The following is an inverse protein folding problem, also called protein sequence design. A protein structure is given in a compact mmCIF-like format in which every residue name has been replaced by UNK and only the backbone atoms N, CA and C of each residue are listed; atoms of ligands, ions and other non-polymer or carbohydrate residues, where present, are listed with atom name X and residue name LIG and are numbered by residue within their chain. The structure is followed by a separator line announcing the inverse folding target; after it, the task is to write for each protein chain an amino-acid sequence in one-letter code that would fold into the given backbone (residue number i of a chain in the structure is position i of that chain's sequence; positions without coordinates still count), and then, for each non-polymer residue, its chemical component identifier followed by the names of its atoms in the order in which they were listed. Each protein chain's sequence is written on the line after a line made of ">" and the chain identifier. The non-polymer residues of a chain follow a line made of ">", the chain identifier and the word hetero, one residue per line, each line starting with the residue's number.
data_IF_183424113964
#
_entry.id   IF_183424113964
#
_cell.length_a   1.000
_cell.length_b   1.000
_cell.length_c   1.000
_cell.angle_alpha   90.00
_cell.angle_beta   90.00
_cell.angle_gamma   90.00
#
_symmetry.space_group_name_H-M   'P 1'
#
loop_
_entity.id
_entity.type
_entity.pdbx_description
1 polymer ?
#
# COMPACT_ATOMS: atom_id res chain seq x y z
N UNK A 1 6.75 19.92 -6.15
CA UNK A 1 6.46 19.19 -6.93
C UNK A 1 5.16 18.86 -8.11
N UNK A 2 4.87 17.74 -8.50
CA UNK A 2 3.77 17.33 -9.44
C UNK A 2 3.85 16.00 -8.26
N UNK A 3 2.37 15.91 -7.73
CA UNK A 3 1.78 14.95 -6.66
C UNK A 3 1.29 13.96 -7.46
N UNK A 4 1.42 12.23 -6.41
CA UNK A 4 0.93 11.10 -6.82
C UNK A 4 -0.08 10.93 -5.60
N UNK A 5 -1.42 11.13 -5.87
CA UNK A 5 -2.47 10.63 -4.83
C UNK A 5 -2.53 9.27 -4.27
N UNK A 6 -2.85 9.17 -3.12
CA UNK A 6 -2.70 8.13 -2.48
C UNK A 6 -4.08 7.22 -2.43
N UNK A 7 -4.69 6.46 -2.97
CA UNK A 7 -6.12 6.04 -2.21
C UNK A 7 -5.85 4.92 -1.69
N UNK A 8 -6.36 4.54 -0.45
CA UNK A 8 -6.09 3.76 0.30
C UNK A 8 -7.35 2.89 0.23
N UNK A 9 -7.27 1.58 0.10
CA UNK A 9 -8.72 0.60 0.08
C UNK A 9 -7.94 -0.91 0.79
N UNK A 10 -7.81 0.00 2.09
CA UNK A 10 -7.47 -1.39 3.48
C UNK A 10 -9.26 -1.48 4.14
N UNK A 11 -9.95 -0.72 3.81
CA UNK A 11 -11.25 -0.64 4.14
C UNK A 11 -12.06 -1.58 3.54
N UNK A 12 -12.16 -1.74 2.34
CA UNK A 12 -12.62 -2.51 1.20
C UNK A 12 -12.19 -3.45 1.10
N UNK A 13 -10.62 -3.42 0.25
CA UNK A 13 -9.93 -4.61 -0.57
C UNK A 13 -9.20 -5.15 0.62
N UNK A 14 -8.76 -4.29 1.53
CA UNK A 14 -8.10 -5.19 2.44
C UNK A 14 -9.12 -6.32 3.64
N UNK A 15 -9.62 -6.11 3.41
CA UNK A 15 -11.37 -7.02 4.61
C UNK A 15 -11.65 -8.16 3.83
N UNK A 16 -11.46 -7.80 2.41
CA UNK A 16 -11.45 -9.43 1.62
C UNK A 16 -10.56 -10.23 1.90
N UNK A 17 -9.61 -10.37 2.62
CA UNK A 17 -8.63 -10.85 2.94
C UNK A 17 -9.11 -11.74 3.56
N UNK A 18 -9.00 -13.37 3.37
CA UNK A 18 -9.34 -14.28 4.29
C UNK A 18 -9.30 -14.33 5.68
N UNK A 19 -10.12 -14.08 6.42
CA UNK A 19 -10.29 -14.03 8.04
C UNK A 19 -9.93 -13.33 8.70
N UNK A 20 -10.08 -11.48 7.78
CA UNK A 20 -9.92 -10.28 8.11
C UNK A 20 -12.01 -9.95 8.42
N UNK A 21 -11.82 -9.66 9.57
CA UNK A 21 -13.19 -8.29 9.78
C UNK A 21 -13.49 -7.66 10.77
N UNK A 22 -13.50 -6.39 10.12
CA UNK A 22 -13.68 -5.33 11.07
C UNK A 22 -14.91 -4.98 11.08
N UNK A 23 -15.01 -4.67 12.72
CA UNK A 23 -15.97 -4.07 13.44
C UNK A 23 -16.39 -2.54 13.05
N UNK A 24 -17.17 -1.97 13.20
CA UNK A 24 -17.22 -0.25 13.22
C UNK A 24 -16.71 0.22 13.81
N UNK A 25 -16.13 -0.05 15.13
CA UNK A 25 -14.86 0.99 16.06
C UNK A 25 -13.84 1.15 15.16
N UNK A 26 -13.33 -0.74 14.84
CA UNK A 26 -12.05 -0.63 13.99
C UNK A 26 -11.94 0.44 13.03
N UNK A 27 -12.82 0.20 12.16
CA UNK A 27 -12.96 0.57 11.21
C UNK A 27 -12.51 1.88 10.81
N UNK A 28 -13.21 2.81 12.46
CA UNK A 28 -13.15 4.21 12.36
C UNK A 28 -11.98 4.74 12.93
N UNK A 29 -11.14 3.37 13.81
CA UNK A 29 -10.09 3.80 14.14
C UNK A 29 -8.73 3.83 13.53
N UNK A 30 -8.65 2.50 11.98
CA UNK A 30 -7.90 3.18 10.71
C UNK A 30 -8.32 3.77 10.07
N UNK A 31 -9.92 4.50 9.50
CA UNK A 31 -10.22 5.50 9.53
C UNK A 31 -9.00 6.86 9.43
N UNK A 32 -9.55 7.03 10.61
CA UNK A 32 -9.03 8.60 11.67
C UNK A 32 -7.46 8.27 11.01
N UNK A 33 -6.63 7.02 11.75
CA UNK A 33 -5.46 6.85 11.58
C UNK A 33 -4.98 6.95 9.64
N UNK A 34 -5.86 7.05 9.00
CA UNK A 34 -5.44 6.87 7.64
C UNK A 34 -5.73 8.43 7.17
N UNK A 35 -6.33 8.72 7.36
CA UNK A 35 -6.88 10.82 7.30
C UNK A 35 -5.26 11.21 8.21
N UNK A 36 -5.07 10.88 9.30
CA UNK A 36 -4.71 11.21 9.92
C UNK A 36 -2.41 11.34 9.28
N UNK A 37 -2.64 10.19 8.55
CA UNK A 37 -1.62 9.46 8.07
C UNK A 37 -1.19 10.42 6.46
N UNK A 38 -2.71 11.18 5.79
CA UNK A 38 -2.64 12.30 4.86
C UNK A 38 -2.86 11.55 3.53
N UNK A 39 -3.40 10.80 3.54
CA UNK A 39 -3.99 9.49 2.33
C UNK A 39 -5.33 10.54 1.86
N UNK A 40 -5.55 10.53 0.35
CA UNK A 40 -5.90 11.26 -0.05
C UNK A 40 -7.71 10.88 -0.52
N UNK A 41 -7.57 9.49 -0.60
CA UNK A 41 -8.85 8.86 -0.78
C UNK A 41 -8.69 7.37 0.08
N UNK A 42 -10.18 7.16 0.68
CA UNK A 42 -10.17 6.25 1.87
C UNK A 42 -11.52 5.75 1.05
N UNK A 43 -11.36 4.31 0.46
CA UNK A 43 -12.62 3.49 0.03
C UNK A 43 -13.35 2.61 1.30
N UNK A 44 -14.17 3.33 1.41
CA UNK A 44 -14.80 2.60 2.79
C UNK A 44 -15.60 1.49 2.70
N UNK A 45 -16.02 0.71 1.79
CA UNK A 45 -16.46 -0.59 1.19
C UNK A 45 -17.56 -0.28 0.20
N UNK A 46 -17.96 -1.06 0.14
CA UNK A 46 -19.07 -1.78 -1.05
C UNK A 46 -20.15 -1.67 -0.75
N UNK A 47 -20.95 -0.44 -0.72
CA UNK A 47 -22.53 -0.49 0.04
C UNK A 47 -23.37 -1.11 0.00
N UNK A 48 -23.90 -1.79 -1.08
CA UNK A 48 -24.83 -2.21 -1.57
C UNK A 48 -25.03 -4.26 -0.81
N UNK A 49 -23.40 -4.32 -0.27
CA UNK A 49 -22.80 -5.99 -0.27
C UNK A 49 -23.94 -6.44 1.24
N UNK A 50 -23.81 -5.19 1.80
CA UNK A 50 -25.02 -5.58 2.86
C UNK A 50 -25.59 -4.07 3.61
N UNK A 51 -26.56 -4.10 4.41
CA UNK A 51 -27.07 -3.23 5.38
C UNK A 51 -25.76 -3.09 5.92
N UNK A 52 -24.92 -3.88 6.73
CA UNK A 52 -23.86 -3.54 7.36
C UNK A 52 -22.90 -2.53 6.85
N UNK A 53 -22.95 -3.17 5.68
CA UNK A 53 -21.82 -2.40 4.70
C UNK A 53 -22.17 -0.77 4.36
N UNK A 54 -23.42 -0.55 4.12
CA UNK A 54 -24.15 0.55 3.92
C UNK A 54 -23.89 1.17 5.11
N UNK A 55 -24.21 1.37 6.59
CA UNK A 55 -24.01 1.83 7.58
C UNK A 55 -22.85 2.07 8.02
N UNK A 56 -21.49 1.09 8.01
CA UNK A 56 -20.09 1.32 7.61
C UNK A 56 -19.52 2.23 6.81
N UNK A 57 -19.94 2.49 5.64
CA UNK A 57 -19.35 4.06 4.55
C UNK A 57 -20.35 4.81 4.84
N UNK A 58 -22.14 4.97 5.16
CA UNK A 58 -22.11 5.94 5.76
C UNK A 58 -22.02 6.97 6.87
N UNK A 59 -21.06 6.18 8.01
CA UNK A 59 -20.78 6.05 9.34
C UNK A 59 -19.20 6.93 9.07
N UNK A 60 -18.35 5.96 8.35
CA UNK A 60 -17.34 6.69 7.61
C UNK A 60 -17.57 8.33 7.22
N UNK A 61 -18.15 8.04 6.42
CA UNK A 61 -18.53 9.52 5.35
C UNK A 61 -18.87 10.62 6.20
N UNK A 62 -19.68 9.57 7.39
CA UNK A 62 -20.13 11.09 8.54
C UNK A 62 -18.70 11.56 9.15
N UNK A 63 -17.48 10.80 10.13
CA UNK A 63 -16.96 10.96 10.46
C UNK A 63 -15.67 11.21 9.98
N UNK A 64 -15.38 10.84 8.98
CA UNK A 64 -13.88 11.30 8.53
C UNK A 64 -14.01 12.68 7.71
N UNK A 65 -13.55 13.77 8.03
CA UNK A 65 -12.90 14.47 7.34
C UNK A 65 -11.62 15.18 6.79
N UNK A 66 -11.99 16.27 5.91
CA UNK A 66 -10.51 16.35 5.28
C UNK A 66 -10.01 15.14 4.47
N UNK A 67 -10.95 14.45 3.52
CA UNK A 67 -10.47 13.44 2.88
C UNK A 67 -11.50 13.13 1.87
N UNK A 68 -11.09 12.61 0.61
CA UNK A 68 -12.47 12.26 -0.20
C UNK A 68 -12.86 10.73 -0.18
N UNK A 69 -13.84 10.26 0.30
CA UNK A 69 -14.58 8.91 1.08
C UNK A 69 -15.25 7.96 -0.85
N UNK A 70 -14.75 7.71 -0.80
CA UNK A 70 -14.94 6.30 -2.17
C UNK A 70 -15.86 4.94 -1.79
N UNK A 71 -16.77 5.01 -1.99
CA UNK A 71 -17.85 3.46 -2.72
C UNK A 71 -17.74 2.96 -3.17
N UNK A 72 -17.36 1.85 -3.76
CA UNK A 72 -17.04 1.07 -4.72
C UNK A 72 -18.57 0.51 -5.23
N UNK A 73 -18.83 0.39 -6.50
CA UNK A 73 -20.32 0.17 -6.75
C UNK A 73 -19.74 -1.13 -8.14
N UNK A 74 -20.85 -2.09 -8.47
CA UNK A 74 -20.68 -2.44 -10.13
C UNK A 74 -21.25 -1.47 -10.87
N UNK A 75 -21.78 -1.48 -12.00
CA UNK A 75 -22.13 -0.90 -12.97
C UNK A 75 -23.99 -1.33 -13.38
N UNK A 76 -24.54 -1.39 -12.18
CA UNK A 76 -26.02 -1.39 -11.86
C UNK A 76 -26.54 -0.20 -11.33
N UNK A 77 -27.63 0.16 -11.80
CA UNK A 77 -28.41 1.56 -11.47
C UNK A 77 -28.12 1.25 -9.69
N UNK A 78 -28.76 0.11 -9.20
CA UNK A 78 -29.28 -0.05 -7.54
C UNK A 78 -28.06 -0.02 -6.91
N UNK A 79 -26.59 -0.31 -7.27
CA UNK A 79 -25.41 -0.12 -6.67
C UNK A 79 -25.20 1.16 -6.78
N UNK A 80 -24.86 1.85 -7.51
CA UNK A 80 -24.68 3.12 -7.67
C UNK A 80 -25.61 4.21 -6.77
N UNK A 81 -27.07 4.29 -7.00
CA UNK A 81 -28.16 4.75 -6.04
C UNK A 81 -27.86 4.43 -4.67
N UNK A 82 -27.48 3.14 -4.46
CA UNK A 82 -27.06 2.92 -2.66
C UNK A 82 -25.89 3.18 -2.18
N UNK A 83 -24.43 3.26 -3.24
CA UNK A 83 -23.63 4.23 -2.84
C UNK A 83 -23.68 5.96 -3.01
N UNK A 84 -24.53 6.24 -3.68
CA UNK A 84 -25.12 7.28 -3.35
C UNK A 84 -25.32 8.07 -2.36
N UNK A 85 -26.28 6.99 -1.81
CA UNK A 85 -27.34 7.47 -0.65
C UNK A 85 -26.03 7.53 0.46
N UNK A 86 -25.27 6.33 0.56
CA UNK A 86 -24.05 6.18 1.61
C UNK A 86 -23.02 6.97 1.49
N UNK A 87 -23.29 7.79 0.66
CA UNK A 87 -21.97 8.49 0.88
C UNK A 87 -22.46 10.20 0.88
N UNK A 88 -23.48 9.99 0.84
CA UNK A 88 -24.36 11.47 0.90
C UNK A 88 -23.70 12.06 2.30
N UNK A 89 -23.18 12.05 3.49
CA UNK A 89 -22.56 13.00 4.80
C UNK A 89 -21.03 13.12 4.11
N UNK A 90 -20.53 12.50 3.58
CA UNK A 90 -19.13 13.15 2.86
C UNK A 90 -18.73 14.09 2.09
N UNK A 91 -17.78 14.48 2.88
CA UNK A 91 -17.76 16.79 2.05
C UNK A 91 -17.10 16.30 0.81
N UNK A 92 -16.67 15.60 0.31
CA UNK A 92 -16.06 15.03 -0.65
C UNK A 92 -16.16 13.21 -1.31
N UNK A 93 -17.26 13.03 -2.03
CA UNK A 93 -18.17 11.65 -1.81
C UNK A 93 -17.37 11.41 -3.14
N UNK A 94 -16.74 10.28 -3.37
CA UNK A 94 -16.70 9.51 -4.60
C UNK A 94 -17.16 8.22 -5.10
N UNK A 95 -17.93 8.09 -6.18
CA UNK A 95 -18.44 6.90 -6.80
C UNK A 95 -17.38 5.98 -7.49
N UNK A 96 -16.51 4.68 -6.87
CA UNK A 96 -16.23 4.24 -8.05
C UNK A 96 -16.90 2.94 -8.79
N UNK A 97 -17.01 3.08 -9.90
CA UNK A 97 -17.56 2.37 -10.99
C UNK A 97 -16.98 1.36 -11.71
N UNK A 98 -17.92 0.39 -12.49
CA UNK A 98 -16.62 -0.29 -13.18
C UNK A 98 -17.13 -1.59 -13.79
N UNK A 99 -16.43 -2.34 -14.96
CA UNK A 99 -16.68 -3.51 -15.61
C UNK A 99 -15.07 -4.01 -15.70
N UNK A 100 -15.54 -5.21 -16.34
CA UNK A 100 -14.10 -6.43 -16.74
C UNK A 100 -14.52 -6.12 -17.85
N UNK A 101 -12.79 -5.42 -18.51
CA UNK A 101 -12.53 -5.05 -20.24
C UNK A 101 -11.75 -6.34 -20.80
N UNK A 102 -11.27 -7.12 -19.90
CA UNK A 102 -10.54 -8.54 -20.87
C UNK A 102 -11.53 -9.07 -21.29
N UNK A 103 -10.85 -9.97 -22.79
CA UNK A 103 -11.87 -10.86 -23.22
C UNK A 103 -12.30 -12.49 -22.71
N UNK A 104 -11.50 -12.72 -21.22
CA UNK A 104 -12.18 -13.91 -20.50
C UNK A 104 -13.26 -12.82 -19.68
N UNK A 105 -13.28 -11.84 -19.23
CA UNK A 105 -14.17 -11.34 -17.93
C UNK A 105 -15.72 -11.04 -18.86
N UNK A 106 -15.05 -10.55 -20.53
CA UNK A 106 -16.40 -10.39 -21.02
C UNK A 106 -16.97 -11.57 -21.38
N UNK A 107 -16.35 -12.45 -22.05
CA UNK A 107 -17.42 -13.45 -22.41
C UNK A 107 -17.53 -14.90 -21.06
N UNK A 108 -17.00 -14.81 -20.23
CA UNK A 108 -17.05 -15.56 -19.06
C UNK A 108 -17.78 -15.14 -17.75
N UNK A 109 -17.61 -13.85 -17.52
CA UNK A 109 -17.82 -13.34 -16.51
C UNK A 109 -19.39 -12.40 -16.80
N UNK A 110 -19.39 -11.52 -18.00
CA UNK A 110 -20.29 -10.52 -18.38
C UNK A 110 -21.58 -11.29 -19.20
N UNK A 111 -20.78 -11.76 -19.93
CA UNK A 111 -21.54 -12.28 -21.10
C UNK A 111 -22.29 -11.57 -21.92
N UNK A 112 -21.21 -10.46 -22.31
CA UNK A 112 -21.43 -9.25 -22.96
C UNK A 112 -20.64 -9.10 -24.35
N UNK A 113 -20.44 -8.46 -25.46
CA UNK A 113 -19.78 -7.87 -26.18
C UNK A 113 -19.31 -6.91 -25.82
N UNK A 114 -18.13 -6.58 -26.34
CA UNK A 114 -17.70 -5.02 -26.01
C UNK A 114 -18.21 -3.63 -26.48
N UNK A 115 -18.84 -3.63 -27.33
CA UNK A 115 -19.91 -2.45 -27.53
C UNK A 115 -21.23 -2.66 -26.29
N UNK A 116 -21.45 -3.74 -26.04
CA UNK A 116 -22.71 -3.56 -24.73
C UNK A 116 -21.99 -3.38 -23.63
N UNK A 117 -20.73 -3.97 -23.26
CA UNK A 117 -19.86 -3.22 -22.17
C UNK A 117 -19.67 -2.11 -22.02
N UNK A 118 -19.49 -1.58 -23.20
CA UNK A 118 -19.01 -0.17 -23.44
C UNK A 118 -20.17 0.93 -23.23
N UNK A 119 -21.23 0.63 -23.53
CA UNK A 119 -22.71 1.77 -23.96
C UNK A 119 -23.04 1.40 -22.20
N UNK A 120 -22.81 0.07 -21.40
CA UNK A 120 -23.43 -0.07 -19.62
C UNK A 120 -22.20 0.45 -19.42
N UNK A 121 -20.99 0.81 -19.23
CA UNK A 121 -20.15 1.46 -18.76
C UNK A 121 -20.36 3.42 -19.03
N UNK A 122 -20.52 3.44 -19.86
CA UNK A 122 -20.87 5.13 -20.03
C UNK A 122 -22.21 5.24 -19.49
N UNK A 123 -23.36 4.17 -19.34
CA UNK A 123 -24.57 4.79 -18.73
C UNK A 123 -24.64 4.57 -17.34
N UNK A 124 -23.53 3.86 -16.40
CA UNK A 124 -23.23 3.85 -15.06
C UNK A 124 -22.74 5.11 -14.85
N UNK A 125 -21.52 5.26 -15.35
CA UNK A 125 -20.89 7.21 -15.51
C UNK A 125 -21.88 8.22 -15.43
N UNK A 126 -22.34 8.08 -16.40
CA UNK A 126 -23.38 9.06 -16.58
C UNK A 126 -25.12 9.40 -15.21
N UNK A 127 -24.70 7.81 -14.71
CA UNK A 127 -25.65 7.90 -13.72
C UNK A 127 -24.84 8.50 -12.49
N UNK A 128 -23.98 8.06 -12.52
CA UNK A 128 -22.98 8.43 -10.91
C UNK A 128 -22.72 9.94 -10.88
N UNK A 129 -22.24 10.43 -12.04
CA UNK A 129 -22.48 11.68 -12.20
C UNK A 129 -23.83 12.63 -11.88
N UNK A 130 -24.73 12.19 -11.93
CA UNK A 130 -26.31 13.01 -10.98
C UNK A 130 -25.88 12.90 -9.76
N UNK A 131 -25.14 11.86 -9.08
CA UNK A 131 -24.97 12.34 -7.36
C UNK A 131 -23.96 12.68 -7.11
N UNK A 132 -22.44 12.61 -7.37
CA UNK A 132 -21.40 13.01 -7.42
C UNK A 132 -20.51 13.70 -8.62
N UNK A 133 -19.67 14.64 -7.96
CA UNK A 133 -18.44 15.36 -8.44
C UNK A 133 -16.98 14.78 -9.01
N UNK A 134 -17.12 13.69 -8.16
CA UNK A 134 -15.74 12.94 -8.10
C UNK A 134 -16.41 11.45 -8.93
N UNK A 135 -16.24 10.71 -9.69
CA UNK A 135 -16.71 9.52 -10.60
C UNK A 135 -15.52 9.05 -11.18
N UNK A 136 -14.76 7.65 -10.46
CA UNK A 136 -13.79 6.71 -10.37
C UNK A 136 -14.16 5.61 -11.53
N UNK A 137 -14.16 5.10 -12.56
CA UNK A 137 -14.24 4.21 -13.50
C UNK A 137 -13.43 3.10 -13.36
N UNK A 138 -13.22 1.66 -13.14
CA UNK A 138 -12.43 0.90 -13.37
C UNK A 138 -12.65 -0.14 -14.55
N UNK A 139 -11.47 -0.29 -14.93
CA UNK A 139 -11.25 -1.44 -15.87
C UNK A 139 -11.00 -2.76 -15.32
N UNK A 140 -11.60 -3.50 -15.09
CA UNK A 140 -11.25 -5.04 -14.20
C UNK A 140 -10.45 -5.79 -15.18
N UNK A 141 -9.53 -6.36 -14.76
CA UNK A 141 -8.08 -7.11 -15.84
C UNK A 141 -7.82 -6.19 -17.12
N UNK A 142 -7.43 -5.36 -16.82
CA UNK A 142 -6.48 -4.37 -17.94
C UNK A 142 -5.55 -4.57 -18.34
N UNK A 143 -4.52 -5.43 -17.73
CA UNK A 143 -3.26 -6.15 -18.08
C UNK A 143 -3.45 -6.90 -19.52
N UNK A 144 -4.13 -7.86 -19.21
CA UNK A 144 -4.71 -8.87 -20.20
C UNK A 144 -5.94 -8.55 -21.39
N UNK A 145 -6.43 -7.29 -21.65
CA UNK A 145 -7.14 -6.74 -22.61
C UNK A 145 -6.40 -5.98 -23.86
N UNK A 146 -7.51 -5.72 -24.63
CA UNK A 146 -6.91 -5.54 -25.49
C UNK A 146 -6.24 -4.43 -25.71
N UNK A 147 -5.84 -3.50 -25.80
CA UNK A 147 -5.52 -2.09 -25.97
C UNK A 147 -6.54 -0.85 -26.93
N UNK A 148 -6.49 -1.15 -28.18
CA UNK A 148 -7.26 -0.54 -28.64
C UNK A 148 -8.68 -0.40 -28.03
N UNK A 149 -9.36 -1.43 -27.44
CA UNK A 149 -10.76 -1.71 -26.85
C UNK A 149 -10.94 -0.79 -25.41
N UNK A 150 -9.19 -0.87 -24.88
CA UNK A 150 -8.68 -0.02 -23.30
C UNK A 150 -9.12 1.51 -24.17
N UNK A 151 -8.60 1.96 -25.16
CA UNK A 151 -8.89 3.47 -26.18
C UNK A 151 -9.87 4.32 -26.04
N UNK A 152 -11.05 3.06 -26.52
CA UNK A 152 -12.01 3.21 -26.61
C UNK A 152 -13.23 3.19 -25.88
N UNK A 153 -12.59 2.40 -24.27
CA UNK A 153 -13.36 2.30 -23.18
C UNK A 153 -13.33 3.99 -22.15
N UNK A 154 -12.17 4.04 -22.22
CA UNK A 154 -11.21 5.05 -21.74
C UNK A 154 -11.96 7.02 -22.15
N UNK A 155 -11.93 6.74 -23.39
CA UNK A 155 -11.98 7.70 -24.44
C UNK A 155 -14.21 8.07 -24.15
N UNK A 156 -14.68 7.04 -23.99
CA UNK A 156 -16.06 7.15 -24.13
C UNK A 156 -16.55 7.03 -22.20
N UNK A 157 -16.01 6.98 -21.44
CA UNK A 157 -16.32 6.82 -20.15
C UNK A 157 -15.52 8.39 -19.61
N UNK A 158 -14.67 9.15 -20.15
CA UNK A 158 -14.22 10.32 -19.87
C UNK A 158 -14.86 11.24 -20.46
N UNK A 159 -15.67 10.83 -21.73
CA UNK A 159 -16.23 11.84 -21.99
C UNK A 159 -17.98 12.09 -21.13
N UNK A 160 -18.04 10.81 -21.25
CA UNK A 160 -19.31 10.39 -19.99
C UNK A 160 -19.31 11.20 -18.59
N UNK A 161 -17.72 11.57 -18.33
CA UNK A 161 -17.95 12.16 -16.97
C UNK A 161 -16.94 11.79 -15.82
N UNK A 162 -16.45 10.44 -16.60
CA UNK A 162 -15.42 9.62 -15.28
C UNK A 162 -14.11 11.19 -15.11
N UNK A 163 -13.79 11.11 -13.87
CA UNK A 163 -12.80 12.17 -13.39
C UNK A 163 -11.61 11.11 -13.39
N UNK A 164 -11.50 10.17 -12.98
CA UNK A 164 -10.64 9.05 -12.84
C UNK A 164 -10.80 7.58 -13.47
N UNK A 165 -9.66 7.06 -13.88
CA UNK A 165 -9.54 6.01 -14.89
C UNK A 165 -8.81 5.08 -13.77
N UNK A 166 -9.38 4.02 -13.37
CA UNK A 166 -8.67 3.11 -12.82
C UNK A 166 -8.15 1.97 -13.64
N UNK A 167 -6.59 1.40 -13.76
CA UNK A 167 -6.45 0.48 -14.18
C UNK A 167 -6.13 -0.47 -13.44
N UNK A 168 -6.51 -1.62 -13.22
CA UNK A 168 -6.17 -2.62 -12.52
C UNK A 168 -5.36 -3.61 -13.14
N UNK A 169 -4.73 -4.53 -12.80
CA UNK A 169 -3.94 -5.68 -12.65
C UNK A 169 -4.41 -6.52 -11.56
N UNK A 170 -5.38 -7.06 -12.07
CA UNK A 170 -6.26 -8.08 -10.89
C UNK A 170 -5.79 -8.78 -10.53
N UNK A 171 -5.04 -9.88 -11.43
CA UNK A 171 -4.57 -11.07 -11.11
C UNK A 171 -3.17 -10.74 -10.84
N UNK A 172 -2.47 -9.81 -10.84
CA UNK A 172 -0.59 -9.58 -10.63
C UNK A 172 -0.42 -10.01 -11.23
N UNK A 173 -0.50 -10.26 -12.78
CA UNK A 173 0.35 -10.95 -13.87
C UNK A 173 1.19 -10.19 -14.79
N UNK A 174 1.12 -8.67 -14.56
CA UNK A 174 1.52 -8.05 -15.31
C UNK A 174 3.44 -7.37 -14.70
N UNK A 175 4.38 -7.38 -16.29
CA UNK A 175 5.25 -7.21 -15.52
C UNK A 175 5.45 -5.35 -15.31
N UNK A 176 6.78 -5.19 -14.58
CA UNK A 176 6.55 -3.44 -14.14
C UNK A 176 7.03 -2.28 -15.85
N UNK A 177 7.24 -3.25 -16.72
CA UNK A 177 8.00 -2.33 -18.19
C UNK A 177 6.12 -2.52 -18.75
N UNK A 178 5.12 -3.58 -18.68
CA UNK A 178 4.83 -4.10 -19.67
C UNK A 178 3.46 -3.21 -18.65
N UNK A 179 3.35 -2.62 -17.58
CA UNK A 179 2.27 -2.06 -17.04
C UNK A 179 2.98 -0.50 -16.98
N UNK A 180 4.33 -0.10 -17.14
CA UNK A 180 4.48 1.27 -17.38
C UNK A 180 3.83 1.50 -18.69
N UNK A 181 4.30 0.30 -20.00
CA UNK A 181 3.64 0.96 -21.56
C UNK A 181 2.27 0.69 -21.70
N UNK A 182 1.36 -0.11 -20.31
CA UNK A 182 0.02 0.45 -20.21
C UNK A 182 -0.42 1.86 -20.15
N UNK A 183 0.00 2.42 -19.36
CA UNK A 183 -0.26 3.36 -18.88
C UNK A 183 0.37 4.61 -19.93
N UNK A 184 1.72 4.68 -20.01
CA UNK A 184 1.83 5.42 -21.42
C UNK A 184 1.13 5.88 -22.41
N UNK A 185 0.59 4.46 -23.15
CA UNK A 185 -0.44 4.20 -24.08
C UNK A 185 -1.29 4.35 -23.84
N UNK A 186 -1.94 4.16 -23.00
CA UNK A 186 -3.69 5.17 -22.45
C UNK A 186 -3.37 6.85 -22.56
N UNK A 187 -2.68 7.29 -21.96
CA UNK A 187 -2.42 8.92 -21.83
C UNK A 187 -2.18 9.03 -23.44
N UNK A 188 -1.47 8.85 -23.85
CA UNK A 188 -0.80 8.98 -25.32
C UNK A 188 -1.93 8.68 -26.32
N UNK A 189 -2.51 7.89 -26.67
CA UNK A 189 -3.61 7.31 -27.38
C UNK A 189 -4.85 7.89 -27.33
N UNK A 190 -5.39 8.16 -26.18
CA UNK A 190 -6.68 8.37 -25.74
C UNK A 190 -6.97 10.45 -25.87
N UNK A 191 -7.51 10.56 -26.89
CA UNK A 191 -7.39 12.53 -26.88
C UNK A 191 -7.24 13.08 -25.78
N UNK A 192 -8.62 12.55 -24.95
CA UNK A 192 -9.15 13.41 -24.23
C UNK A 192 -8.71 12.40 -22.52
N UNK A 193 -7.33 12.26 -22.27
CA UNK A 193 -7.25 11.10 -21.18
C UNK A 193 -6.35 12.39 -20.64
N UNK A 194 -6.22 13.61 -20.85
CA UNK A 194 -5.42 15.01 -19.70
C UNK A 194 -6.62 15.36 -19.43
N UNK A 195 -8.56 15.27 -19.07
CA UNK A 195 -9.26 15.93 -18.49
C UNK A 195 -9.48 14.34 -17.26
N UNK A 196 -8.75 13.85 -16.95
CA UNK A 196 -8.94 12.67 -16.18
C UNK A 196 -7.48 11.64 -15.49
N UNK A 197 -7.80 11.73 -14.26
CA UNK A 197 -6.42 11.24 -13.83
C UNK A 197 -6.27 9.96 -13.83
N UNK A 198 -5.18 9.44 -14.68
CA UNK A 198 -5.16 7.90 -14.05
C UNK A 198 -4.63 6.93 -12.95
N UNK A 199 -5.22 5.98 -12.37
CA UNK A 199 -5.03 4.95 -11.01
C UNK A 199 -4.51 3.87 -11.28
N UNK A 200 -3.44 3.65 -10.61
CA UNK A 200 -2.82 2.06 -10.54
C UNK A 200 -3.62 1.36 -9.38
N UNK A 201 -3.77 -0.05 -9.95
CA UNK A 201 -4.36 -0.63 -9.13
C UNK A 201 -3.80 -2.00 -8.80
N UNK A 202 -3.27 -2.98 -8.20
CA UNK A 202 -1.66 -3.89 -8.37
C UNK A 202 -2.01 -4.71 -7.73
N UNK A 203 -2.54 -6.03 -7.60
CA UNK A 203 -2.22 -6.99 -6.77
C UNK A 203 -1.15 -7.64 -7.02
N UNK A 204 -0.81 -8.20 -6.40
CA UNK A 204 1.01 -9.06 -5.79
C UNK A 204 0.71 -10.50 -5.39
N UNK A 205 -0.05 -10.96 -6.76
CA UNK A 205 -0.05 -12.64 -6.95
C UNK A 205 1.58 -13.07 -7.41
N UNK A 206 2.41 -12.56 -8.27
CA UNK A 206 3.70 -12.69 -8.64
C UNK A 206 4.77 -12.15 -7.65
N UNK A 207 4.56 -11.10 -6.09
CA UNK A 207 5.34 -9.91 -5.92
C UNK A 207 5.81 -9.14 -6.20
N UNK A 208 4.96 -8.47 -7.45
CA UNK A 208 5.19 -7.24 -8.39
C UNK A 208 4.27 -6.10 -8.16
N UNK A 209 3.98 -6.34 -7.40
CA UNK A 209 2.55 -5.18 -7.22
C UNK A 209 3.35 -3.55 -7.03
N UNK A 210 3.99 -3.67 -6.12
CA UNK A 210 4.83 -2.40 -5.57
C UNK A 210 5.58 -1.87 -7.41
N UNK A 211 6.51 -2.93 -8.04
CA UNK A 211 7.07 -2.77 -8.82
C UNK A 211 6.42 -2.23 -9.89
N UNK A 212 5.00 -2.42 -10.24
CA UNK A 212 4.24 -2.57 -11.38
C UNK A 212 3.79 -0.78 -10.84
N UNK A 213 3.37 -0.93 -9.65
CA UNK A 213 2.56 0.26 -9.34
C UNK A 213 3.27 1.47 -9.75
N UNK A 214 4.78 1.44 -9.66
CA UNK A 214 5.95 2.69 -9.87
C UNK A 214 6.28 2.71 -11.20
N UNK A 215 5.92 1.64 -12.02
CA UNK A 215 6.00 1.64 -13.96
C UNK A 215 5.18 2.25 -13.86
N UNK A 216 3.82 2.45 -13.65
CA UNK A 216 2.37 3.14 -14.15
C UNK A 216 2.77 4.12 -13.52
N UNK A 217 3.28 4.66 -12.32
CA UNK A 217 3.55 6.10 -11.79
C UNK A 217 4.21 6.74 -13.05
N UNK A 218 5.57 6.08 -13.90
CA UNK A 218 6.49 6.70 -14.74
C UNK A 218 5.95 6.15 -15.93
N UNK A 219 4.65 5.34 -16.00
CA UNK A 219 4.21 5.99 -16.97
C UNK A 219 3.25 7.11 -17.17
N UNK A 220 2.82 7.94 -16.46
CA UNK A 220 1.78 8.98 -16.31
C UNK A 220 1.09 8.62 -15.07
N UNK A 221 0.54 7.67 -14.26
CA UNK A 221 0.11 7.66 -13.09
C UNK A 221 -0.06 8.60 -12.02
N UNK A 222 -1.00 9.35 -11.88
CA UNK A 222 -1.23 10.13 -10.74
C UNK A 222 -2.02 10.18 -9.94
N UNK A 223 -2.87 9.21 -9.44
CA UNK A 223 -3.16 8.46 -8.33
C UNK A 223 -2.86 6.48 -7.89
N UNK A 224 -2.01 6.17 -7.45
CA UNK A 224 -2.09 4.49 -6.80
C UNK A 224 -2.66 4.25 -5.13
N UNK A 225 -3.57 3.29 -5.97
CA UNK A 225 -4.30 2.30 -4.60
C UNK A 225 -3.72 1.10 -4.54
N UNK A 226 -3.76 1.34 -2.53
CA UNK A 226 -2.65 0.48 -2.06
C UNK A 226 -3.18 0.07 -0.72
N UNK A 227 -2.89 -0.83 -0.31
CA UNK A 227 -3.42 -0.94 1.20
C UNK A 227 -2.05 -0.99 2.32
N UNK A 228 -2.50 -0.54 3.60
CA UNK A 228 -1.67 -1.06 5.03
C UNK A 228 -1.50 -2.33 4.74
N UNK A 229 0.49 -2.82 4.80
CA UNK A 229 0.71 -3.81 5.06
C UNK A 229 0.51 -4.80 3.19
N UNK A 230 -0.17 -3.56 2.53
CA UNK A 230 -0.36 -5.03 1.24
C UNK A 230 -1.54 -6.04 1.54
N UNK A 231 -2.45 -5.89 2.45
CA UNK A 231 -3.68 -7.12 2.84
C UNK A 231 -4.18 -6.91 1.07
N UNK A 232 -5.29 -7.94 1.01
CA UNK A 232 -6.17 -8.07 0.25
C UNK A 232 -6.49 -9.42 0.03
N UNK A 233 -7.03 -9.44 -1.43
CA UNK A 233 -7.77 -10.70 -2.19
C UNK A 233 -6.11 -11.69 -2.56
N UNK A 234 -6.19 -13.30 -2.07
CA UNK A 234 -4.94 -13.26 -2.18
C UNK A 234 -3.94 -13.31 -1.67
N UNK A 235 -2.62 -12.83 -2.49
CA UNK A 235 -1.02 -12.31 -2.07
C UNK A 235 -1.41 -10.56 -1.62
N UNK A 236 -2.79 -9.90 -1.70
CA UNK A 236 -2.72 -9.04 -1.48
C UNK A 236 -2.86 -7.94 -2.51
N UNK A 237 -2.98 -6.28 -2.44
CA UNK A 237 -2.45 -5.22 -2.97
C UNK A 237 -1.04 -4.64 -3.21
N UNK A 238 -0.70 -3.58 -3.89
CA UNK A 238 0.04 -3.11 -3.73
C UNK A 238 0.51 -2.15 -1.89
N UNK A 239 1.23 -2.53 -1.23
CA UNK A 239 1.89 -1.81 0.01
C UNK A 239 1.78 -0.40 0.07
N UNK A 240 1.12 0.23 1.01
CA UNK A 240 1.01 2.00 0.84
C UNK A 240 2.36 2.71 1.53
N UNK A 241 3.17 1.83 2.36
CA UNK A 241 4.57 2.07 2.93
C UNK A 241 5.87 1.59 1.56
N UNK A 242 5.81 0.96 0.94
CA UNK A 242 6.38 0.82 0.01
C UNK A 242 6.62 1.56 -1.09
N UNK A 243 5.52 1.63 -1.44
CA UNK A 243 5.22 2.86 -2.88
C UNK A 243 5.85 4.17 -2.09
N UNK A 244 5.09 4.69 -0.55
CA UNK A 244 5.32 6.06 -0.52
C UNK A 244 6.97 5.99 0.02
N UNK A 245 7.46 5.22 0.07
CA UNK A 245 8.92 5.28 0.66
C UNK A 245 10.25 5.22 -0.77
N UNK A 246 9.63 4.44 -1.40
CA UNK A 246 9.74 4.52 -2.86
C UNK A 246 10.43 5.37 -3.39
N UNK A 247 8.66 6.67 -3.71
CA UNK A 247 8.99 7.48 -4.33
C UNK A 247 9.59 9.22 -3.06
N UNK A 248 9.40 8.69 -2.31
CA UNK A 248 10.13 9.53 -1.07
C UNK A 248 11.69 9.39 -1.13
N UNK A 249 11.95 8.20 -1.36
CA UNK A 249 14.07 8.10 -0.59
C UNK A 249 14.22 8.40 -2.67
N UNK A 250 13.70 8.00 -3.43
CA UNK A 250 14.03 7.78 -4.95
C UNK A 250 13.22 9.42 -5.83
N UNK A 251 13.10 9.85 -5.04
CA UNK A 251 12.62 11.56 -5.67
C UNK A 251 13.48 12.18 -6.66
N UNK A 252 15.15 11.67 -6.33
CA UNK A 252 15.60 12.09 -7.65
C UNK A 252 15.34 11.13 -8.94
N UNK A 253 14.74 9.97 -9.06
CA UNK A 253 14.62 9.53 -10.21
C UNK A 253 12.76 9.80 -10.44
N UNK A 254 11.54 9.54 -9.59
CA UNK A 254 10.48 10.25 -9.57
C UNK A 254 9.93 11.25 -9.66
N UNK A 255 10.93 12.23 -8.92
CA UNK A 255 10.25 13.81 -8.93
C UNK A 255 9.29 14.14 -8.71
N UNK A 256 8.13 13.27 -7.89
CA UNK A 256 7.26 13.10 -7.38
C UNK A 256 7.14 13.27 -5.88
N UNK A 257 5.81 13.82 -5.20
CA UNK A 257 5.72 13.91 -3.62
C UNK A 257 4.19 13.04 -3.66
N UNK A 258 4.06 12.65 -2.33
CA UNK A 258 3.12 12.46 -1.74
C UNK A 258 2.36 13.01 -0.44
N UNK A 259 1.52 12.95 -0.25
CA UNK A 259 0.73 13.51 0.84
C UNK A 259 1.21 13.37 2.32
N UNK A 260 1.77 12.27 2.69
CA UNK A 260 1.85 10.53 3.88
C UNK A 260 2.93 11.84 4.21
N UNK A 261 2.10 11.58 5.57
CA UNK A 261 3.28 11.76 6.76
C UNK A 261 3.87 10.34 7.07
N UNK A 262 5.31 10.27 6.23
CA UNK A 262 6.17 9.17 6.63
C UNK A 262 6.39 8.12 7.77
N UNK A 263 6.40 9.14 8.85
CA UNK A 263 6.90 9.09 10.74
C UNK A 263 5.51 8.38 11.21
N UNK A 264 4.32 8.23 10.71
CA UNK A 264 3.43 7.63 11.08
C UNK A 264 3.36 5.98 10.53
N UNK A 265 4.08 5.56 9.46
CA UNK A 265 3.80 4.44 8.68
C UNK A 265 3.64 3.08 9.66
N UNK A 266 4.87 3.15 10.57
CA UNK A 266 5.10 1.95 11.80
C UNK A 266 4.13 1.66 12.46
N UNK A 267 3.04 2.67 13.21
CA UNK A 267 1.84 3.26 14.10
C UNK A 267 1.02 2.68 13.57
N UNK A 268 0.58 3.25 11.89
CA UNK A 268 -0.43 2.53 11.03
C UNK A 268 -0.56 1.30 10.60
N UNK A 269 0.78 0.99 10.08
CA UNK A 269 1.44 -0.26 10.17
C UNK A 269 0.58 -1.44 11.53
N UNK A 270 1.47 -1.11 12.35
CA UNK A 270 0.92 -1.75 13.68
C UNK A 270 -0.65 -1.61 14.56
N UNK A 271 -1.35 -1.03 13.93
CA UNK A 271 -2.57 -0.55 14.08
C UNK A 271 -3.29 -1.50 13.27
N UNK A 272 -3.29 -1.60 11.92
CA UNK A 272 -3.80 -2.70 10.96
C UNK A 272 -3.23 -4.17 11.31
N UNK A 273 -2.54 -4.14 11.41
CA UNK A 273 -1.90 -5.71 12.14
C UNK A 273 -2.77 -6.02 13.44
N UNK A 274 -3.36 -5.43 14.02
CA UNK A 274 -4.05 -5.35 15.88
C UNK A 274 -5.34 -5.98 15.30
N UNK A 275 -5.96 -5.24 14.41
CA UNK A 275 -7.19 -4.68 14.11
C UNK A 275 -7.70 -6.36 13.46
N UNK A 276 -6.38 -6.37 11.99
CA UNK A 276 -7.01 -7.62 10.96
C UNK A 276 -6.44 -8.59 11.40
N UNK A 277 -5.55 -9.12 12.64
CA UNK A 277 -4.69 -10.49 12.81
C UNK A 277 -4.11 -10.88 12.14
N UNK A 278 -3.60 -9.95 11.22
CA UNK A 278 -2.67 -10.61 10.38
C UNK A 278 -1.19 -9.89 10.32
N UNK A 279 -0.48 -10.80 11.11
CA UNK A 279 0.63 -10.52 11.43
C UNK A 279 1.72 -10.13 10.20
N UNK A 280 2.19 -8.64 10.68
CA UNK A 280 3.80 -8.32 9.48
C UNK A 280 4.66 -9.39 9.62
N UNK A 281 5.30 -9.87 7.78
CA UNK A 281 6.50 -9.76 8.48
C UNK A 281 7.54 -9.35 8.59
N UNK A 282 8.93 -10.24 9.86
CA UNK A 282 9.86 -9.53 10.20
C UNK A 282 10.59 -9.15 9.41
N UNK A 283 11.18 -9.38 7.71
CA UNK A 283 11.56 -8.79 6.93
C UNK A 283 10.82 -8.54 5.96
N UNK A 284 9.34 -7.72 6.01
CA UNK A 284 8.71 -7.18 4.95
C UNK A 284 9.42 -5.61 5.18
N UNK A 285 9.73 -5.33 3.90
CA UNK A 285 9.98 -3.89 3.18
C UNK A 285 10.02 -2.88 4.65
N UNK A 286 10.04 -1.60 4.78
CA UNK A 286 9.79 -0.12 5.47
C UNK A 286 9.03 -0.58 6.65
N UNK A 287 8.45 -1.46 7.01
CA UNK A 287 7.69 -1.69 8.20
C UNK A 287 8.15 -2.94 9.06
N UNK A 288 8.96 -3.61 8.41
CA UNK A 288 8.99 -4.70 9.33
C UNK A 288 9.88 -4.89 10.33
N UNK A 289 9.68 -5.31 11.58
CA UNK A 289 10.83 -5.44 12.47
C UNK A 289 12.53 -5.41 12.23
N UNK A 290 12.90 -6.30 10.90
CA UNK A 290 14.28 -6.68 10.96
C UNK A 290 14.71 -5.25 9.68
N UNK A 291 13.87 -4.67 9.26
CA UNK A 291 14.17 -3.43 8.24
C UNK A 291 15.22 -2.72 8.58
N UNK A 292 15.42 -2.26 9.67
CA UNK A 292 16.46 -1.42 9.97
C UNK A 292 17.11 -2.70 11.67
N UNK A 293 17.47 -3.98 11.43
CA UNK A 293 18.18 -4.35 12.31
C UNK A 293 19.40 -4.99 11.57
N UNK A 294 20.83 -4.96 12.32
CA UNK A 294 22.20 -5.48 11.53
C UNK A 294 22.23 -6.28 12.32
N UNK A 295 22.95 -7.88 11.71
CA UNK A 295 23.30 -8.75 12.56
C UNK A 295 24.52 -9.53 12.34
N UNK A 296 25.00 -9.03 10.90
CA UNK A 296 26.43 -9.21 10.85
C UNK A 296 27.55 -8.43 10.98
N UNK A 297 28.54 -9.01 11.87
CA UNK A 297 29.56 -8.23 11.96
C UNK A 297 30.24 -7.02 11.06
N UNK A 298 30.39 -7.40 9.47
CA UNK A 298 30.74 -6.77 8.74
C UNK A 298 29.37 -5.18 8.12
N UNK A 299 28.45 -5.54 8.33
CA UNK A 299 26.97 -4.52 8.24
C UNK A 299 27.16 -3.54 10.13
N UNK A 300 27.05 -4.57 11.18
CA UNK A 300 27.23 -4.14 12.44
C UNK A 300 28.27 -2.36 12.27
N UNK A 301 29.75 -2.94 11.84
CA UNK A 301 31.10 -2.35 11.56
C UNK A 301 30.46 -0.84 10.90
N UNK A 302 30.01 -0.88 9.40
CA UNK A 302 29.74 -0.12 8.52
C UNK A 302 28.72 0.90 9.25
N UNK A 303 27.33 0.23 9.85
CA UNK A 303 26.68 0.54 10.24
C UNK A 303 27.41 1.88 11.77
N UNK A 304 28.03 1.32 12.20
CA UNK A 304 28.29 2.06 13.43
C UNK A 304 29.66 3.10 13.17
N UNK A 305 29.74 2.91 11.68
CA UNK A 305 31.53 4.00 11.16
C UNK A 305 30.17 5.23 10.83
N UNK A 306 29.65 4.77 9.82
CA UNK A 306 28.69 5.86 8.92
C UNK A 306 27.33 5.05 8.16
N UNK A 307 25.98 5.23 8.88
CA UNK A 307 24.63 4.68 8.57
C UNK A 307 24.21 4.27 7.02
N UNK A 308 24.38 5.86 6.11
CA UNK A 308 24.33 5.43 5.42
C UNK A 308 25.26 4.48 4.20
N UNK A 309 26.02 3.54 4.45
CA UNK A 309 26.72 2.45 4.25
C UNK A 309 25.47 1.67 3.60
N UNK A 310 24.51 1.22 4.96
CA UNK A 310 23.72 -0.02 4.71
C UNK A 310 22.10 0.62 4.61
N UNK A 311 21.96 1.45 5.82
CA UNK A 311 20.49 2.47 6.01
C UNK A 311 19.97 3.37 4.94
N UNK A 312 19.34 3.13 3.59
CA UNK A 312 19.15 3.81 2.69
C UNK A 312 17.77 5.01 3.39
N UNK A 313 17.12 4.38 4.50
CA UNK A 313 15.96 4.75 4.87
C UNK A 313 16.29 5.24 6.27
N UNK A 314 16.48 6.18 6.71
CA UNK A 314 16.75 6.35 7.76
C UNK A 314 15.20 5.99 9.13
N UNK A 315 15.27 5.09 9.95
CA UNK A 315 14.26 4.82 10.56
C UNK A 315 13.29 5.73 11.37
N UNK A 316 13.86 6.90 11.63
CA UNK A 316 13.19 8.15 12.08
C UNK A 316 11.99 8.48 10.81
N UNK A 317 12.10 8.16 9.79
CA UNK A 317 11.54 8.61 8.56
C UNK A 317 10.24 7.78 8.90
N UNK A 318 10.34 6.79 9.43
CA UNK A 318 8.82 5.43 9.17
C UNK A 318 8.54 5.74 10.37
N UNK A 319 8.94 6.62 11.38
CA UNK A 319 8.99 6.28 13.06
C UNK A 319 8.69 5.43 13.39
N UNK A 320 9.95 4.63 13.32
CA UNK A 320 10.88 4.05 14.57
C UNK A 320 11.59 4.29 15.29
N UNK A 321 12.20 4.17 16.80
CA UNK A 321 12.52 4.97 17.47
C UNK A 321 14.57 4.67 17.00
N UNK A 322 14.94 3.99 16.64
CA UNK A 322 16.12 3.73 16.05
C UNK A 322 16.50 2.27 15.66
N UNK A 323 17.68 2.62 14.54
CA UNK A 323 18.29 0.99 14.29
C UNK A 323 18.78 0.26 15.32
N UNK A 324 18.24 -1.01 15.31
CA UNK A 324 19.09 -1.89 15.99
C UNK A 324 20.31 -3.09 15.84
N UNK A 325 20.92 -2.76 17.07
CA UNK A 325 22.31 -4.35 16.52
C UNK A 325 21.59 -5.36 17.25
N UNK A 326 21.33 -6.44 16.32
CA UNK A 326 20.96 -7.63 17.25
C UNK A 326 22.03 -8.13 17.25
N UNK A 327 22.54 -8.71 18.65
CA UNK A 327 23.62 -9.58 18.62
C UNK A 327 23.48 -11.46 18.10
N UNK A 328 23.71 -11.65 17.15
CA UNK A 328 23.96 -13.14 16.52
C UNK A 328 25.50 -13.89 16.61
N UNK A 329 25.47 -15.35 16.37
CA UNK A 329 26.66 -15.89 16.24
C UNK A 329 27.31 -15.37 14.97
N UNK A 330 26.71 -14.87 14.33
CA UNK A 330 27.53 -13.78 13.00
C UNK A 330 27.93 -12.88 13.45
N UNK A 331 27.90 -12.23 14.80
CA UNK A 331 28.28 -10.99 15.34
C UNK A 331 29.67 -10.23 15.45
N UNK A 332 30.17 -9.26 14.67
CA UNK A 332 31.51 -9.32 15.28
C UNK A 332 31.70 -8.56 16.49
N UNK A 333 33.10 -8.75 17.15
CA UNK A 333 33.68 -7.75 18.10
C UNK A 333 32.84 -6.15 18.30
N UNK A 334 32.97 -5.33 17.33
CA UNK A 334 32.86 -4.06 17.06
C UNK A 334 30.74 -4.24 17.58
N UNK A 335 30.09 -5.00 17.20
CA UNK A 335 28.62 -5.16 17.14
C UNK A 335 28.88 -5.34 18.76
N UNK A 336 29.00 -6.57 19.51
CA UNK A 336 29.26 -6.85 21.29
C UNK A 336 29.70 -5.45 22.00
N UNK A 337 30.77 -5.56 21.78
CA UNK A 337 31.38 -4.02 22.17
C UNK A 337 30.37 -2.71 22.47
N UNK A 338 29.85 -2.25 21.26
CA UNK A 338 29.26 -1.32 20.80
C UNK A 338 27.73 -1.55 22.29
N UNK A 339 27.10 -2.83 22.14
CA UNK A 339 26.16 -3.40 23.09
C UNK A 339 26.55 -3.19 24.55
N UNK A 340 27.58 -4.05 24.71
CA UNK A 340 28.13 -3.73 26.10
C UNK A 340 28.50 -1.93 26.84
N UNK A 341 28.76 -1.48 25.62
CA UNK A 341 29.06 0.12 26.45
C UNK A 341 27.56 0.80 26.30
N UNK A 342 26.97 0.06 26.09
CA UNK A 342 25.30 0.92 26.40
C UNK A 342 24.16 0.43 27.59
N UNK A 343 24.97 -0.98 27.38
CA UNK A 343 24.55 -1.30 29.46
C UNK A 343 25.48 -0.82 29.87
N UNK A 344 26.26 0.09 29.46
CA UNK A 344 27.34 0.69 31.01
C UNK A 344 28.58 -0.25 31.39
N UNK A 345 28.98 -1.30 30.30
CA UNK A 345 30.12 -2.57 30.33
C UNK A 345 31.49 -1.71 29.70
N UNK A 346 32.39 -1.64 30.44
CA UNK A 346 33.93 -1.45 29.32
C UNK A 346 34.85 -2.03 29.79
N UNK A 347 35.79 -2.84 29.40
CA UNK A 347 36.85 -3.75 29.27
C UNK A 347 38.29 -3.68 28.88
N UNK A 348 39.07 -3.59 29.60
CA UNK A 348 40.04 -3.74 29.08
C UNK A 348 40.31 -4.75 27.93
N UNK A 349 41.47 -4.72 26.88
CA UNK A 349 41.27 -5.28 25.57
C UNK A 349 41.34 -6.93 25.62
N UNK A 350 42.01 -7.97 26.94
CA UNK A 350 42.31 -9.05 27.05
C UNK A 350 41.20 -9.70 27.96
N UNK A 351 40.18 -8.95 28.99
CA UNK A 351 39.17 -9.53 29.13
C UNK A 351 38.04 -9.24 27.95
N UNK A 352 38.14 -8.47 26.96
CA UNK A 352 36.97 -8.33 26.33
C UNK A 352 37.32 -9.37 25.24
N UNK A 353 38.28 -9.99 25.24
CA UNK A 353 38.03 -11.14 24.19
C UNK A 353 37.82 -12.41 24.65
N UNK A 354 37.72 -12.73 26.05
CA UNK A 354 37.44 -13.65 26.81
C UNK A 354 35.36 -13.62 26.88
N UNK A 355 35.22 -12.48 27.00
CA UNK A 355 33.71 -12.17 26.94
C UNK A 355 33.16 -12.32 25.58
N UNK A 356 33.99 -12.22 24.65
CA UNK A 356 33.76 -12.68 23.32
C UNK A 356 33.53 -14.08 22.68
N UNK A 357 34.34 -14.23 23.12
CA UNK A 357 34.30 -16.15 23.17
C UNK A 357 33.05 -16.70 23.85
N UNK A 358 33.27 -16.40 25.12
CA UNK A 358 32.06 -16.70 26.10
C UNK A 358 30.25 -16.51 25.48
N UNK A 359 30.64 -15.26 24.46
CA UNK A 359 29.27 -14.61 23.68
C UNK A 359 29.11 -15.71 22.21
N UNK A 360 30.24 -15.89 21.86
CA UNK A 360 29.96 -16.81 20.76
C UNK A 360 29.62 -18.26 21.28
N UNK A 361 30.33 -18.79 22.40
CA UNK A 361 29.08 -19.99 23.20
C UNK A 361 27.88 -19.78 23.20
N UNK A 362 27.38 -18.88 23.84
CA UNK A 362 25.84 -18.63 24.24
C UNK A 362 25.12 -18.14 22.57
N UNK A 363 25.79 -17.68 21.36
CA UNK A 363 25.20 -17.06 20.38
C UNK A 363 25.10 -18.74 19.73
N UNK A 364 26.00 -19.28 19.57
CA UNK A 364 25.19 -20.59 18.65
C UNK A 364 24.13 -21.69 19.41
N UNK A 365 23.88 -21.68 20.77
CA UNK A 365 23.14 -22.42 21.47
C UNK A 365 21.27 -21.35 21.20
N UNK A 366 21.27 -20.05 21.00
CA UNK A 366 20.38 -19.74 20.38
C UNK A 366 20.04 -18.86 19.46
N UNK A 367 18.70 -17.83 18.59
CA UNK A 367 18.96 -17.19 18.10
C UNK A 367 19.32 -15.74 17.90
N UNK A 368 19.62 -15.24 19.05
CA UNK A 368 19.25 -14.37 19.27
C UNK A 368 20.07 -14.05 21.02
N UNK A 369 21.24 -13.00 21.04
CA UNK A 369 21.71 -13.15 22.55
C UNK A 369 21.14 -11.58 22.71
N UNK A 370 20.65 -11.52 24.09
CA UNK A 370 19.30 -10.42 24.68
C UNK A 370 20.70 -9.97 25.70
N UNK A 371 19.70 -8.44 26.51
CA UNK A 371 20.86 -8.22 27.68
C UNK A 371 20.60 -8.79 29.01
N UNK A 372 20.09 -9.59 28.97
CA UNK A 372 19.83 -10.52 29.87
C UNK A 372 21.27 -11.40 30.15
N UNK A 373 21.38 -12.15 29.16
CA UNK A 373 22.58 -12.96 28.15
C UNK A 373 23.58 -12.60 28.39
N UNK A 374 23.55 -11.01 27.95
CA UNK A 374 25.11 -10.46 28.29
C UNK A 374 25.56 -9.80 29.36
N UNK A 375 24.39 -9.77 30.67
CA UNK A 375 24.66 -9.52 31.89
C UNK A 375 24.97 -10.66 32.75
N UNK A 376 24.61 -11.79 32.21
CA UNK A 376 25.09 -13.05 32.69
C UNK A 376 26.67 -13.20 32.48
N UNK A 377 27.06 -13.04 31.20
CA UNK A 377 28.16 -13.12 30.37
C UNK A 377 29.39 -12.00 31.17
N UNK A 378 28.99 -11.36 31.14
CA UNK A 378 29.54 -10.13 31.98
C UNK A 378 30.54 -10.58 33.64
N UNK A 379 29.34 -11.49 33.86
CA UNK A 379 29.37 -11.69 35.28
C UNK A 379 30.39 -12.89 35.52
N UNK A 380 30.84 -13.65 34.15
CA UNK A 380 31.86 -14.49 34.16
C UNK A 380 32.93 -14.17 34.26
#
# INVERSE_FOLDING_TARGET
>A
MKQVHIFDTTLRDGEQSPGVRLNMEQKLEIGHALVDLGVNIVEAGFPISSPGDFESVHTLATELKGVTICGLTRAITKDIECAAEALKPAERPRIHTGLGVSENHLQHKLKMTEDQALEKGVAAVKLARQFVDDVEYFMEDSGRAKREYLYRVVEAVINAGATVINVPDTTGYTTPDEYHDLFHDLINNVPNSDKAIFSCHCHNDLGMATANTLGGVMGGARQVEVTVNGIGERAGNTSLEEVVMALHIRNDKFNLETSIQTQQLLSVSKLVSRHTGMLVQRNKAVVGANAYAHSSGIHQDGVLKERSTYEIIDPLLVGAEKSEIILTARSGRHGLKHRLSELGFSFPAERFEEVYTYFLEVADTKSEVGDEDLYELVKR
#
